data_IF_518842748459
#
_entry.id   IF_518842748459
#
_cell.length_a   1.000
_cell.length_b   1.000
_cell.length_c   1.000
_cell.angle_alpha   90.00
_cell.angle_beta   90.00
_cell.angle_gamma   90.00
#
_symmetry.space_group_name_H-M   'P 1'
#
loop_
_entity.id
_entity.type
_entity.pdbx_description
1 polymer ?
#
# COMPACT_ATOMS: atom_id res chain seq x y z
N UNK A 1 -5.22 -62.03 -32.58
CA UNK A 1 -4.55 -61.14 -31.44
C UNK A 1 -5.23 -59.84 -31.72
N UNK A 2 -6.30 -59.33 -31.02
CA UNK A 2 -7.30 -58.10 -31.38
C UNK A 2 -6.44 -57.45 -30.50
N UNK A 3 -6.28 -56.19 -31.03
CA UNK A 3 -5.70 -54.93 -30.58
C UNK A 3 -7.11 -54.14 -29.98
N UNK A 4 -7.62 -54.04 -28.88
CA UNK A 4 -8.61 -53.08 -28.18
C UNK A 4 -7.75 -51.71 -27.90
N UNK A 5 -7.83 -50.69 -29.13
CA UNK A 5 -7.66 -49.09 -29.02
C UNK A 5 -8.86 -48.62 -28.13
N UNK A 6 -8.40 -48.28 -26.80
CA UNK A 6 -9.21 -47.56 -25.80
C UNK A 6 -9.14 -45.71 -26.30
N UNK A 7 -10.04 -45.22 -26.67
CA UNK A 7 -10.73 -44.14 -26.89
C UNK A 7 -10.55 -43.34 -25.24
N UNK A 8 -9.48 -42.41 -24.98
CA UNK A 8 -9.94 -41.51 -23.97
C UNK A 8 -10.58 -40.65 -24.57
N UNK A 9 -11.68 -39.98 -23.86
CA UNK A 9 -12.62 -38.69 -24.17
C UNK A 9 -12.01 -37.57 -23.20
N UNK A 10 -11.33 -36.93 -23.95
CA UNK A 10 -11.15 -35.93 -23.40
C UNK A 10 -12.20 -35.18 -23.16
N UNK A 11 -13.05 -35.02 -22.03
CA UNK A 11 -13.82 -33.90 -21.62
C UNK A 11 -13.73 -32.44 -21.00
N UNK A 12 -13.19 -31.54 -22.74
CA UNK A 12 -13.04 -30.06 -22.17
C UNK A 12 -14.21 -29.42 -21.24
N UNK A 13 -13.78 -29.78 -19.71
CA UNK A 13 -14.71 -28.51 -18.96
C UNK A 13 -14.41 -26.76 -19.65
N UNK A 14 -15.39 -26.77 -20.04
CA UNK A 14 -15.50 -25.16 -20.72
C UNK A 14 -16.21 -24.26 -19.24
N UNK A 15 -14.80 -23.98 -18.52
CA UNK A 15 -15.07 -23.22 -17.32
C UNK A 15 -15.78 -21.65 -17.80
N UNK A 16 -16.83 -21.91 -17.65
CA UNK A 16 -17.71 -20.62 -18.24
C UNK A 16 -17.07 -19.36 -17.21
N UNK A 17 -17.00 -18.35 -17.88
CA UNK A 17 -16.09 -16.98 -17.34
C UNK A 17 -17.35 -16.36 -16.51
N UNK A 18 -18.18 -16.90 -15.56
CA UNK A 18 -19.14 -16.30 -15.01
C UNK A 18 -18.19 -14.62 -14.56
N UNK A 19 -18.43 -13.38 -15.74
CA UNK A 19 -18.02 -12.45 -14.64
C UNK A 19 -19.11 -11.95 -13.79
N UNK A 20 -18.76 -12.21 -12.70
CA UNK A 20 -18.73 -11.87 -10.99
C UNK A 20 -19.00 -10.33 -11.43
N UNK A 21 -19.47 -9.50 -11.46
CA UNK A 21 -19.34 -8.38 -10.56
C UNK A 21 -19.21 -8.57 -9.30
N UNK A 22 -18.13 -8.84 -9.04
CA UNK A 22 -17.34 -9.00 -7.69
C UNK A 22 -17.48 -7.36 -7.23
N UNK A 23 -18.26 -7.32 -5.93
CA UNK A 23 -18.23 -6.45 -5.20
C UNK A 23 -17.12 -6.09 -4.66
N UNK A 24 -16.19 -4.39 -5.35
CA UNK A 24 -15.01 -4.35 -4.71
C UNK A 24 -15.44 -3.89 -2.64
N UNK A 25 -14.43 -4.48 -2.61
CA UNK A 25 -14.34 -4.42 -0.93
C UNK A 25 -15.53 -5.53 -0.37
N UNK A 26 -15.11 -6.81 -0.41
CA UNK A 26 -16.01 -7.70 -0.16
C UNK A 26 -14.58 -9.12 -0.20
N UNK A 27 -15.27 -9.77 0.96
CA UNK A 27 -14.16 -11.12 1.32
C UNK A 27 -14.71 -11.97 1.23
N UNK A 28 -14.08 -12.84 0.58
CA UNK A 28 -14.65 -14.37 0.11
C UNK A 28 -14.58 -15.30 1.39
N UNK A 29 -15.62 -15.91 1.10
CA UNK A 29 -15.37 -17.25 2.60
C UNK A 29 -14.21 -17.60 2.51
N UNK A 30 -13.59 -18.07 2.00
CA UNK A 30 -12.01 -18.51 1.76
C UNK A 30 -10.93 -16.96 2.80
N UNK A 31 -11.56 -15.81 1.97
CA UNK A 31 -10.41 -14.89 2.82
C UNK A 31 -10.57 -15.09 4.41
N UNK A 32 -12.34 -14.98 4.53
CA UNK A 32 -12.38 -14.76 6.14
C UNK A 32 -11.93 -15.81 6.64
N UNK A 33 -11.99 -17.12 6.03
CA UNK A 33 -11.29 -18.56 6.93
C UNK A 33 -9.94 -18.04 6.96
N UNK A 34 -9.43 -17.52 6.44
CA UNK A 34 -7.85 -17.23 6.15
C UNK A 34 -7.66 -16.02 7.21
N UNK A 35 -8.63 -15.60 8.00
CA UNK A 35 -8.51 -13.93 8.04
C UNK A 35 -8.33 -12.64 8.23
N UNK A 36 -8.23 -12.67 6.85
CA UNK A 36 -8.39 -11.44 6.07
C UNK A 36 -9.39 -10.05 6.81
N UNK A 37 -8.97 -9.17 7.17
CA UNK A 37 -10.00 -8.11 7.76
C UNK A 37 -10.20 -6.90 6.36
N UNK A 38 -11.31 -6.47 6.24
CA UNK A 38 -11.45 -5.24 5.50
C UNK A 38 -10.81 -3.80 6.29
N UNK A 39 -10.64 -3.06 5.75
CA UNK A 39 -9.76 -1.83 6.03
C UNK A 39 -10.92 -0.93 5.59
N UNK A 40 -11.82 -1.44 4.65
CA UNK A 40 -12.74 -0.37 3.74
C UNK A 40 -13.74 -1.08 3.51
N UNK A 41 -14.80 -0.62 3.58
CA UNK A 41 -16.41 -1.47 3.35
C UNK A 41 -16.27 -1.02 1.92
N UNK A 42 -16.54 0.06 1.26
CA UNK A 42 -16.68 0.51 0.40
C UNK A 42 -17.96 2.09 0.11
N UNK A 43 -18.67 1.65 0.89
CA UNK A 43 -19.46 2.67 1.48
C UNK A 43 -19.12 3.72 2.31
N UNK A 44 -18.45 3.36 3.77
CA UNK A 44 -18.21 4.55 4.84
C UNK A 44 -16.89 4.97 5.07
N UNK A 45 -16.59 5.66 6.43
CA UNK A 45 -15.29 6.09 6.41
C UNK A 45 -14.69 5.40 7.59
N UNK A 46 -15.89 4.84 8.24
CA UNK A 46 -15.36 3.38 9.35
C UNK A 46 -14.08 3.23 9.52
N UNK A 47 -13.70 3.51 10.76
CA UNK A 47 -12.22 2.77 11.19
C UNK A 47 -11.36 4.07 10.26
N UNK A 48 -11.34 5.13 10.08
CA UNK A 48 -10.64 6.29 9.35
C UNK A 48 -10.80 7.18 10.04
N UNK A 49 -9.46 7.63 10.26
CA UNK A 49 -9.77 9.15 11.26
C UNK A 49 -8.77 10.14 10.53
N UNK A 50 -8.25 11.40 11.55
CA UNK A 50 -7.62 12.21 11.38
C UNK A 50 -6.41 11.89 11.42
N UNK A 51 -5.02 12.02 11.18
CA UNK A 51 -3.69 11.54 11.97
C UNK A 51 -3.40 12.46 13.56
N UNK A 52 -3.54 11.76 14.35
CA UNK A 52 -3.36 12.80 15.57
C UNK A 52 -4.69 13.28 16.09
N UNK A 53 -6.35 12.63 15.72
CA UNK A 53 -7.76 13.34 15.54
C UNK A 53 -8.30 11.70 16.18
N UNK A 54 -9.62 12.41 16.92
CA UNK A 54 -10.46 11.77 16.80
C UNK A 54 -11.54 11.40 15.86
N UNK A 55 -11.33 11.97 14.69
CA UNK A 55 -12.69 12.29 13.87
C UNK A 55 -12.10 12.46 12.68
N UNK A 56 -12.65 11.61 11.55
CA UNK A 56 -12.22 12.80 10.26
C UNK A 56 -12.72 14.13 9.96
N UNK A 57 -12.04 14.52 9.60
CA UNK A 57 -12.48 16.08 9.65
C UNK A 57 -11.58 17.03 8.43
N UNK A 58 -10.78 16.17 7.30
CA UNK A 58 -10.24 17.23 5.87
C UNK A 58 -10.79 16.32 5.11
N UNK A 59 -10.02 16.66 3.55
CA UNK A 59 -10.93 16.26 2.49
C UNK A 59 -10.84 14.82 2.29
N UNK A 60 -10.53 13.86 3.26
CA UNK A 60 -11.00 12.49 2.39
C UNK A 60 -12.69 11.99 2.35
N UNK A 61 -12.73 11.44 1.24
CA UNK A 61 -14.19 10.85 1.34
C UNK A 61 -14.30 9.45 0.32
N UNK A 62 -15.51 9.04 0.22
CA UNK A 62 -15.68 7.74 -0.50
C UNK A 62 -16.15 8.43 -1.65
N UNK A 63 -15.98 8.18 -2.68
CA UNK A 63 -16.34 7.99 -4.01
C UNK A 63 -16.36 7.26 -5.12
N UNK A 64 -17.41 6.62 -5.94
CA UNK A 64 -16.98 5.23 -6.50
C UNK A 64 -17.10 3.66 -5.82
N UNK A 65 -17.09 3.87 -4.19
CA UNK A 65 -16.94 2.47 -3.46
C UNK A 65 -15.37 2.90 -3.46
N UNK A 66 -14.56 4.16 -3.05
CA UNK A 66 -12.96 4.11 -3.20
C UNK A 66 -12.99 5.48 -1.95
N UNK A 67 -11.98 5.18 -1.32
CA UNK A 67 -11.36 6.24 -0.63
C UNK A 67 -10.66 7.29 -1.70
N UNK A 68 -10.83 8.41 -1.44
CA UNK A 68 -10.33 9.45 -2.26
C UNK A 68 -10.30 10.73 -1.18
N UNK A 69 -8.70 11.66 -1.86
CA UNK A 69 -8.38 12.85 -1.19
C UNK A 69 -8.83 13.84 -1.95
N UNK A 70 -9.84 14.98 -1.56
CA UNK A 70 -10.27 15.66 -2.30
C UNK A 70 -8.68 17.24 -2.78
N UNK A 71 -8.07 16.83 -2.07
CA UNK A 71 -7.30 18.21 -2.00
C UNK A 71 -5.98 17.97 -3.65
N UNK A 72 -5.38 19.44 -3.64
CA UNK A 72 -4.23 19.42 -4.88
C UNK A 72 -3.06 19.23 -3.76
N UNK A 73 -1.99 18.51 -4.32
CA UNK A 73 -0.75 18.35 -3.53
C UNK A 73 -0.79 17.21 -2.30
N UNK A 74 0.32 16.81 -2.13
CA UNK A 74 0.72 15.88 -1.28
C UNK A 74 0.09 15.92 0.59
N UNK A 75 0.01 17.23 0.85
CA UNK A 75 -0.58 17.51 2.15
C UNK A 75 -1.87 18.13 2.46
N UNK A 76 -2.07 18.65 0.90
CA UNK A 76 -3.49 19.63 1.20
C UNK A 76 -4.62 18.72 1.97
N UNK A 77 -4.69 17.41 1.46
CA UNK A 77 -5.78 16.80 2.07
C UNK A 77 -5.28 16.12 3.43
N UNK A 78 -4.37 16.41 4.16
CA UNK A 78 -4.03 16.08 5.35
C UNK A 78 -3.30 13.97 5.54
N UNK A 79 -3.33 13.67 6.37
CA UNK A 79 -3.45 11.99 6.46
C UNK A 79 -4.59 11.37 7.43
N UNK A 80 -4.69 10.66 6.71
CA UNK A 80 -5.64 9.48 7.56
C UNK A 80 -5.16 8.07 7.90
N UNK A 81 -5.50 8.01 9.25
CA UNK A 81 -4.99 6.51 9.65
C UNK A 81 -6.06 5.89 10.32
N UNK A 82 -6.02 4.53 10.41
CA UNK A 82 -6.59 3.70 11.24
C UNK A 82 -6.96 3.51 12.62
N UNK A 83 -8.44 2.93 13.27
CA UNK A 83 -8.81 3.26 14.62
C UNK A 83 -7.22 2.13 14.85
N UNK A 84 -7.25 0.71 14.70
CA UNK A 84 -6.78 -0.26 14.57
C UNK A 84 -4.76 -0.27 14.38
N UNK A 85 -4.17 -0.33 15.69
CA UNK A 85 -2.47 -0.35 15.47
C UNK A 85 -2.66 -2.35 14.63
N UNK A 86 -1.49 -2.25 14.39
CA UNK A 86 -1.26 -3.80 12.97
C UNK A 86 0.51 -3.80 14.04
N UNK A 87 0.84 -4.58 14.30
CA UNK A 87 2.22 -5.42 14.42
C UNK A 87 3.01 -6.25 13.21
N UNK A 88 2.93 -7.71 12.69
CA UNK A 88 2.64 -8.40 11.77
C UNK A 88 1.37 -8.53 10.79
N UNK A 89 1.95 -8.19 9.78
CA UNK A 89 0.51 -7.91 8.80
C UNK A 89 0.92 -8.17 7.19
N UNK A 90 -0.25 -8.83 6.55
CA UNK A 90 0.07 -8.62 5.16
C UNK A 90 -1.20 -7.31 4.66
N UNK A 91 -0.32 -6.61 3.80
CA UNK A 91 -1.44 -5.39 3.49
C UNK A 91 -1.48 -5.41 2.39
N UNK A 92 -2.98 -5.56 1.49
CA UNK A 92 -3.06 -5.47 0.42
C UNK A 92 -3.81 -4.25 -0.33
N UNK A 93 -3.75 -3.63 -1.03
CA UNK A 93 -4.70 -2.30 -2.12
C UNK A 93 -4.60 -2.18 -2.93
N UNK A 94 -5.54 -1.96 -3.41
CA UNK A 94 -5.67 -0.84 -5.01
C UNK A 94 -5.49 0.48 -5.34
N UNK A 95 -4.67 0.93 -5.61
CA UNK A 95 -4.71 2.20 -6.04
C UNK A 95 -4.76 3.02 -7.37
N UNK A 96 -5.12 4.13 -7.65
CA UNK A 96 -4.81 4.96 -9.10
C UNK A 96 -4.75 6.36 -8.65
N UNK A 97 -3.54 6.91 -9.34
CA UNK A 97 -3.15 8.24 -9.35
C UNK A 97 -3.68 9.08 -10.55
N UNK A 98 -4.05 10.12 -10.23
CA UNK A 98 -4.04 11.12 -11.82
C UNK A 98 -2.35 11.65 -11.78
N UNK A 99 -2.38 12.35 -13.07
CA UNK A 99 -1.29 13.22 -13.21
C UNK A 99 -0.59 13.75 -12.40
N UNK A 100 1.14 13.42 -12.70
CA UNK A 100 1.76 14.37 -11.23
C UNK A 100 1.10 13.63 -10.26
N UNK A 101 0.26 12.79 -9.47
CA UNK A 101 0.07 12.82 -8.32
C UNK A 101 1.20 11.68 -7.55
N UNK A 102 0.68 12.16 -5.91
CA UNK A 102 1.90 12.02 -5.16
C UNK A 102 1.18 11.49 -3.56
N UNK A 103 1.57 10.71 -3.41
CA UNK A 103 0.65 9.89 -2.25
C UNK A 103 1.49 8.43 -1.45
N UNK A 104 1.38 7.86 -0.32
CA UNK A 104 1.80 6.76 0.59
C UNK A 104 1.39 6.35 1.18
N UNK A 105 1.91 5.31 1.25
CA UNK A 105 0.83 4.08 2.35
C UNK A 105 2.20 3.72 3.47
N UNK A 106 1.73 4.02 4.41
CA UNK A 106 3.05 4.36 5.49
C UNK A 106 2.34 3.28 7.00
N UNK A 107 3.38 2.62 7.61
CA UNK A 107 2.83 2.03 8.56
C UNK A 107 3.72 1.70 9.78
N UNK A 108 2.77 1.50 10.53
CA UNK A 108 3.75 1.04 12.29
C UNK A 108 3.70 3.08 12.24
N UNK A 109 3.06 3.60 12.27
CA UNK A 109 2.39 4.90 12.50
C UNK A 109 2.36 5.46 14.00
N UNK A 110 3.43 6.05 14.37
CA UNK A 110 3.39 6.18 15.92
C UNK A 110 2.75 7.32 16.13
N UNK A 111 1.37 7.83 17.09
CA UNK A 111 0.95 8.92 16.86
C UNK A 111 1.06 9.63 18.26
N UNK A 112 1.66 11.21 18.34
CA UNK A 112 1.59 11.74 19.39
C UNK A 112 1.58 12.95 19.15
N UNK A 113 1.24 14.00 20.02
CA UNK A 113 0.77 15.11 19.95
C UNK A 113 2.10 16.39 19.48
N UNK A 114 3.49 15.82 19.79
CA UNK A 114 4.37 16.27 19.09
C UNK A 114 5.28 16.04 17.61
N UNK A 115 4.45 15.17 17.00
CA UNK A 115 4.59 14.88 15.44
C UNK A 115 3.51 15.31 14.64
N UNK A 116 3.91 16.28 14.07
CA UNK A 116 3.23 17.00 12.90
C UNK A 116 2.71 16.10 11.98
N UNK A 117 3.49 15.18 11.54
CA UNK A 117 3.71 14.25 10.57
C UNK A 117 3.54 13.06 10.58
N UNK A 118 3.12 11.75 10.11
CA UNK A 118 3.47 10.82 10.11
C UNK A 118 4.52 9.87 9.55
N UNK A 119 4.90 10.47 8.85
CA UNK A 119 6.25 10.49 8.38
C UNK A 119 7.82 9.85 9.17
N UNK A 120 7.25 10.80 9.87
CA UNK A 120 8.48 10.98 10.87
C UNK A 120 8.78 9.79 12.01
N UNK A 121 7.56 9.04 11.88
CA UNK A 121 7.57 7.71 12.66
C UNK A 121 7.77 6.46 11.58
N UNK A 122 6.37 6.48 10.67
CA UNK A 122 6.09 5.24 10.05
C UNK A 122 7.14 5.44 8.73
N UNK A 123 7.38 4.10 8.43
CA UNK A 123 8.30 3.66 7.37
C UNK A 123 7.16 4.19 6.16
N UNK A 124 7.30 4.30 4.98
CA UNK A 124 6.87 4.78 3.59
C UNK A 124 6.46 3.97 2.24
N UNK A 125 6.05 3.05 1.81
CA UNK A 125 5.84 2.47 0.20
C UNK A 125 5.26 3.67 -0.30
N UNK A 126 6.40 4.18 -1.46
CA UNK A 126 5.69 5.61 -2.08
C UNK A 126 4.71 4.93 -3.50
N UNK A 127 3.94 5.97 -3.61
CA UNK A 127 2.70 6.19 -4.31
C UNK A 127 3.11 6.89 -5.03
N UNK A 128 3.64 7.42 -6.37
CA UNK A 128 4.11 8.43 -7.38
C UNK A 128 4.08 8.17 -8.61
N UNK A 129 3.34 9.26 -9.37
CA UNK A 129 3.50 9.51 -11.44
C UNK A 129 5.32 9.94 -11.41
N UNK A 130 6.10 8.94 -11.35
CA UNK A 130 7.72 10.00 -11.60
C UNK A 130 7.79 10.63 -12.58
N UNK A 131 7.36 10.25 -13.80
CA UNK A 131 7.27 11.34 -15.09
C UNK A 131 6.86 12.47 -14.73
N UNK A 132 4.74 12.27 -14.86
CA UNK A 132 3.94 13.77 -14.38
C UNK A 132 4.29 14.09 -13.22
N UNK A 133 4.97 13.52 -12.63
CA UNK A 133 5.27 14.58 -10.88
C UNK A 133 6.71 15.67 -11.61
N UNK A 134 7.92 14.97 -12.23
CA UNK A 134 8.59 15.81 -13.03
C UNK A 134 8.26 16.91 -14.00
N UNK A 135 7.31 16.24 -14.59
CA UNK A 135 7.07 17.44 -15.72
C UNK A 135 6.46 18.87 -14.51
N UNK A 136 4.90 18.35 -14.42
CA UNK A 136 4.53 18.88 -13.36
C UNK A 136 5.46 20.29 -12.19
N UNK A 137 6.31 19.17 -11.89
CA UNK A 137 7.16 20.55 -10.82
C UNK A 137 8.56 20.94 -11.64
N UNK A 138 8.69 20.81 -12.76
CA UNK A 138 9.93 21.02 -14.17
C UNK A 138 10.45 22.30 -12.83
N UNK A 139 11.77 22.78 -12.77
CA UNK A 139 12.92 22.10 -13.35
C UNK A 139 13.65 20.79 -12.37
N UNK A 140 12.68 20.41 -10.91
CA UNK A 140 12.80 19.52 -10.04
C UNK A 140 13.03 18.20 -10.56
N UNK A 141 13.39 17.54 -10.14
CA UNK A 141 13.74 16.38 -10.70
C UNK A 141 13.68 15.14 -9.21
N UNK A 142 12.96 13.95 -9.60
CA UNK A 142 12.98 12.82 -8.59
C UNK A 142 14.56 12.63 -8.18
N UNK A 143 14.67 12.22 -6.85
CA UNK A 143 15.46 11.50 -6.53
C UNK A 143 15.68 9.42 -6.82
N UNK A 144 16.57 8.92 -6.75
CA UNK A 144 16.01 7.48 -6.89
C UNK A 144 15.32 6.90 -5.78
N UNK A 145 15.53 7.57 -4.70
CA UNK A 145 14.73 7.24 -3.17
C UNK A 145 13.54 7.53 -3.14
N UNK A 146 12.92 8.49 -4.07
CA UNK A 146 11.28 9.45 -3.89
C UNK A 146 10.32 8.29 -5.12
N UNK A 147 11.22 7.64 -5.80
CA UNK A 147 10.31 7.45 -6.84
C UNK A 147 9.85 5.91 -6.59
N UNK A 148 8.42 5.61 -7.17
CA UNK A 148 7.05 4.68 -7.21
C UNK A 148 8.04 3.42 -6.48
N UNK A 149 7.44 2.76 -5.09
CA UNK A 149 7.92 1.46 -4.57
C UNK A 149 8.67 1.34 -3.76
N UNK A 150 9.66 2.57 -3.72
CA UNK A 150 10.58 2.64 -2.58
C UNK A 150 10.25 2.25 -1.04
N UNK A 151 10.70 1.88 -0.52
CA UNK A 151 10.66 2.04 0.87
C UNK A 151 11.37 3.80 1.51
N UNK A 152 10.48 4.76 1.22
CA UNK A 152 11.38 5.88 1.27
C UNK A 152 12.47 6.60 1.99
N UNK A 153 13.05 6.47 1.55
CA UNK A 153 14.68 7.10 1.46
C UNK A 153 15.55 5.98 2.47
N UNK A 154 15.15 4.76 2.30
CA UNK A 154 15.59 3.86 2.87
C UNK A 154 16.17 2.94 1.61
N UNK A 155 15.22 1.90 1.35
CA UNK A 155 15.53 1.10 0.58
C UNK A 155 15.16 1.11 -1.28
N UNK A 156 15.43 1.01 -2.50
CA UNK A 156 15.15 0.70 -3.70
C UNK A 156 14.58 -0.75 -4.14
N UNK A 157 13.72 -0.54 -4.82
CA UNK A 157 12.95 -1.24 -5.75
C UNK A 157 14.06 -2.29 -6.68
N UNK A 158 13.61 -3.65 -6.74
CA UNK A 158 14.26 -3.83 -8.55
C UNK A 158 13.41 -3.53 -9.36
N UNK A 159 13.93 -2.58 -10.24
CA UNK A 159 13.22 -1.57 -11.24
C UNK A 159 12.95 -2.79 -12.28
N UNK A 160 13.92 -3.56 -12.67
CA UNK A 160 13.41 -4.98 -13.59
C UNK A 160 12.01 -5.49 -13.53
N UNK A 161 11.70 -5.44 -12.46
CA UNK A 161 10.54 -6.42 -12.01
C UNK A 161 8.99 -5.70 -12.19
N UNK A 162 9.70 -4.46 -11.90
CA UNK A 162 8.11 -3.57 -11.96
C UNK A 162 7.33 -3.50 -13.01
N UNK A 163 5.76 -3.49 -12.95
CA UNK A 163 5.29 -3.66 -14.18
C UNK A 163 4.14 -2.83 -13.55
N UNK A 164 4.47 -1.41 -14.06
CA UNK A 164 3.22 -0.53 -13.69
C UNK A 164 2.16 -0.05 -14.98
N UNK A 165 0.82 0.03 -14.35
CA UNK A 165 -0.26 0.33 -15.23
C UNK A 165 -0.06 1.61 -15.24
N UNK A 166 -0.43 2.46 -16.19
CA UNK A 166 -0.55 3.94 -16.42
C UNK A 166 -1.22 4.41 -15.68
N UNK A 167 -0.93 5.67 -15.80
CA UNK A 167 -1.62 6.61 -14.77
C UNK A 167 -3.29 6.66 -15.13
N UNK A 168 -4.08 6.86 -14.51
CA UNK A 168 -5.45 7.08 -14.41
C UNK A 168 -5.87 5.02 -14.35
N UNK A 169 -4.91 4.04 -14.32
CA UNK A 169 -5.28 2.90 -14.39
C UNK A 169 -4.93 2.37 -13.10
N UNK A 170 -5.90 1.28 -12.51
CA UNK A 170 -5.50 0.43 -11.00
C UNK A 170 -4.50 -0.29 -11.15
N UNK A 171 -3.34 -0.37 -10.31
CA UNK A 171 -2.11 -1.06 -9.82
C UNK A 171 -2.76 -1.60 -8.24
N UNK A 172 -2.06 -2.75 -8.30
CA UNK A 172 -2.09 -3.48 -7.14
C UNK A 172 -1.04 -3.42 -6.14
N UNK A 173 -1.18 -3.04 -5.02
CA UNK A 173 0.13 -2.97 -4.21
C UNK A 173 0.66 -4.17 -3.05
N UNK A 174 0.92 -4.74 -2.18
CA UNK A 174 0.97 -5.69 -1.13
C UNK A 174 2.54 -4.75 -0.21
N UNK A 175 1.94 -5.08 0.52
CA UNK A 175 3.03 -5.00 2.26
C UNK A 175 2.76 -6.18 2.76
N UNK A 176 3.95 -7.03 2.81
CA UNK A 176 4.22 -7.99 4.00
C UNK A 176 5.28 -7.35 5.02
N UNK A 177 4.72 -7.16 6.24
CA UNK A 177 5.42 -7.33 7.72
C UNK A 177 5.40 -8.34 8.43
N UNK A 178 6.82 -9.09 8.77
CA UNK A 178 6.88 -10.32 9.69
C UNK A 178 7.98 -10.01 10.61
N UNK A 179 8.10 -9.37 11.82
CA UNK A 179 8.93 -9.06 12.45
C UNK A 179 9.95 -8.80 12.09
N UNK A 180 9.90 -7.56 11.34
CA UNK A 180 11.39 -6.74 10.76
C UNK A 180 11.66 -7.54 9.26
N UNK A 181 11.44 -8.46 9.21
CA UNK A 181 11.45 -9.01 7.23
C UNK A 181 10.07 -8.20 6.89
N UNK A 182 10.25 -7.42 5.72
CA UNK A 182 9.75 -6.63 4.95
C UNK A 182 9.75 -6.72 3.59
N UNK A 183 8.72 -6.74 2.95
CA UNK A 183 8.49 -7.16 1.36
C UNK A 183 7.19 -5.92 0.83
N UNK A 184 7.93 -5.30 -0.41
CA UNK A 184 7.09 -4.51 -1.25
C UNK A 184 6.58 -5.49 -2.40
N UNK A 185 5.65 -5.69 -2.56
CA UNK A 185 4.84 -6.00 -3.86
C UNK A 185 4.09 -5.28 -5.10
N UNK A 186 4.03 -5.05 -6.09
CA UNK A 186 3.31 -4.25 -7.19
C UNK A 186 2.41 -5.22 -8.62
N UNK A 187 2.05 -4.84 -8.69
CA UNK A 187 0.68 -5.77 -9.43
C UNK A 187 1.27 -7.43 -9.72
N UNK A 188 1.18 -8.10 -8.58
CA UNK A 188 1.90 -9.47 -8.10
C UNK A 188 3.35 -10.02 -8.56
N UNK A 189 3.86 -8.96 -8.49
CA UNK A 189 5.59 -9.19 -8.61
C UNK A 189 6.49 -8.22 -7.02
N UNK A 190 7.27 -9.47 -6.34
CA UNK A 190 7.58 -8.63 -5.23
C UNK A 190 9.34 -7.74 -6.06
N UNK A 191 9.02 -6.56 -5.55
CA UNK A 191 9.90 -5.21 -6.26
C UNK A 191 10.83 -5.04 -5.01
N UNK A 192 10.73 -5.22 -3.98
CA UNK A 192 11.51 -5.16 -3.15
C UNK A 192 11.59 -6.05 -1.86
N UNK A 193 12.89 -6.38 -1.12
CA UNK A 193 12.80 -7.31 -0.03
C UNK A 193 13.70 -6.47 1.29
N UNK A 194 13.50 -6.27 2.52
CA UNK A 194 14.94 -6.13 3.18
C UNK A 194 14.23 -6.69 4.78
N UNK A 195 15.29 -6.65 5.72
CA UNK A 195 15.66 -6.66 7.35
C UNK A 195 15.75 -5.56 7.81
N UNK A 196 14.57 -5.44 8.60
CA UNK A 196 14.82 -4.06 9.56
C UNK A 196 15.49 -4.05 11.00
N UNK A 197 15.71 -3.07 11.31
CA UNK A 197 16.32 -3.52 12.41
C UNK A 197 17.55 -4.04 12.61
N UNK A 198 18.38 -4.33 11.28
CA UNK A 198 20.20 -4.31 11.32
C UNK A 198 20.59 -4.00 11.62
N UNK A 199 21.99 -4.06 11.64
CA UNK A 199 23.23 -3.23 11.48
C UNK A 199 22.80 -2.07 10.12
N UNK A 200 22.70 -3.09 8.99
CA UNK A 200 22.89 -2.05 7.75
C UNK A 200 21.51 -1.18 7.37
N UNK A 201 20.83 -1.56 8.20
CA UNK A 201 19.34 -0.82 8.71
C UNK A 201 19.37 0.36 8.89
N UNK A 202 20.40 0.40 10.59
CA UNK A 202 20.40 1.22 11.24
C UNK A 202 21.62 2.58 10.80
N UNK A 203 22.36 1.92 10.13
CA UNK A 203 23.64 2.61 8.86
C UNK A 203 22.82 3.45 8.22
N UNK A 204 21.87 3.03 7.30
CA UNK A 204 21.12 3.58 6.07
C UNK A 204 20.26 4.59 7.14
N UNK A 205 19.62 4.26 8.02
CA UNK A 205 18.94 5.54 8.65
C UNK A 205 19.30 6.36 8.96
N UNK A 206 20.90 6.09 9.93
CA UNK A 206 21.54 7.18 10.69
C UNK A 206 22.23 7.92 9.38
N UNK A 207 22.81 7.20 8.00
CA UNK A 207 23.02 8.41 6.88
C UNK A 207 22.17 9.07 5.80
N UNK A 208 21.23 9.03 6.19
CA UNK A 208 20.08 9.36 4.77
C UNK A 208 19.39 10.45 5.58
N UNK A 209 18.06 10.38 5.06
CA UNK A 209 17.06 11.97 5.49
C UNK A 209 16.72 11.18 6.92
N UNK A 210 16.68 10.36 7.58
CA UNK A 210 16.03 10.01 8.75
C UNK A 210 16.99 10.06 9.61
N UNK A 211 17.97 10.19 9.26
CA UNK A 211 19.35 10.35 10.40
C UNK A 211 19.03 11.40 11.80
N UNK A 212 18.26 12.58 11.70
CA UNK A 212 17.78 13.43 12.46
C UNK A 212 16.02 13.15 13.25
N UNK A 213 15.76 12.18 12.90
CA UNK A 213 14.23 11.47 12.70
C UNK A 213 14.63 10.23 13.73
N UNK A 214 15.22 10.78 15.08
CA UNK A 214 15.10 9.04 16.43
C UNK A 214 14.01 8.18 15.99
N UNK A 215 12.80 8.31 16.46
CA UNK A 215 11.86 7.79 16.08
C UNK A 215 11.09 6.94 14.90
N UNK A 216 11.75 7.45 13.27
CA UNK A 216 11.34 6.77 12.54
C UNK A 216 11.73 5.03 12.58
N UNK A 217 10.97 4.60 12.13
CA UNK A 217 11.09 3.14 11.67
C UNK A 217 11.25 2.42 12.98
N UNK A 218 11.26 2.46 14.53
CA UNK A 218 11.57 1.81 15.66
C UNK A 218 10.19 1.13 16.10
N UNK A 219 8.93 1.40 15.52
CA UNK A 219 7.95 1.04 16.26
C UNK A 219 7.57 -0.46 15.89
N UNK A 220 7.11 -1.15 16.42
CA UNK A 220 7.06 -2.63 16.28
C UNK A 220 5.48 -2.92 16.03
N UNK A 221 4.58 -1.29 16.29
CA UNK A 221 3.31 -1.69 16.27
C UNK A 221 2.89 -0.02 15.76
N UNK A 222 1.86 0.08 15.01
CA UNK A 222 1.21 1.39 14.47
C UNK A 222 0.15 1.37 13.60
N UNK A 223 -0.54 2.22 13.39
CA UNK A 223 -1.42 2.64 12.73
C UNK A 223 -0.99 2.69 11.44
N UNK A 224 -1.78 2.21 10.45
CA UNK A 224 -1.72 2.27 8.91
C UNK A 224 -1.76 3.74 8.27
N UNK A 225 -1.53 4.26 7.78
CA UNK A 225 -1.71 5.82 6.99
C UNK A 225 -2.12 5.84 5.66
N UNK A 226 -3.05 6.48 5.15
CA UNK A 226 -2.69 7.34 3.79
C UNK A 226 -2.90 8.72 3.73
N UNK A 227 -1.41 8.89 2.49
CA UNK A 227 -1.10 9.98 2.38
C UNK A 227 -1.98 10.10 1.09
N UNK A 228 -2.33 11.71 0.89
CA UNK A 228 -3.56 11.80 -0.45
C UNK A 228 -2.00 12.88 -1.21
N UNK A 229 -2.69 12.94 -2.46
CA UNK A 229 -3.91 13.13 -3.07
C UNK A 229 -4.26 11.32 -3.95
N UNK A 230 -4.96 10.39 -3.71
CA UNK A 230 -4.67 9.18 -4.59
C UNK A 230 -6.07 8.57 -4.36
N UNK A 231 -6.41 8.28 -5.38
CA UNK A 231 -7.80 6.77 -4.91
C UNK A 231 -7.11 5.24 -4.64
N UNK A 232 -8.20 4.84 -3.59
CA UNK A 232 -7.47 3.93 -2.98
C UNK A 232 -9.22 3.09 -2.79
N UNK A 233 -8.80 1.94 -3.83
CA UNK A 233 -9.93 0.69 -3.19
C UNK A 233 -9.27 -0.73 -3.13
N UNK A 234 -10.10 -1.68 -2.21
CA UNK A 234 -9.75 -3.13 -1.91
C UNK A 234 -8.67 -2.70 -0.78
N UNK A 235 -8.75 -2.48 0.17
CA UNK A 235 -7.98 -2.85 1.24
C UNK A 235 -8.55 -3.70 2.46
N UNK A 236 -7.37 -4.61 2.38
CA UNK A 236 -7.77 -5.91 3.15
C UNK A 236 -6.25 -5.84 3.85
N UNK A 237 -6.13 -5.90 5.21
CA UNK A 237 -4.86 -6.37 6.08
C UNK A 237 -5.36 -8.22 6.46
N UNK A 238 -4.03 -8.98 6.59
CA UNK A 238 -4.11 -10.26 7.38
C UNK A 238 -3.04 -9.87 8.39
N UNK A 239 -4.07 -9.67 9.97
CA UNK A 239 -3.45 -9.46 11.03
C UNK A 239 -2.72 -10.58 11.89
N UNK A 240 -1.90 -10.17 12.32
CA UNK A 240 -0.90 -11.29 13.42
C UNK A 240 -0.38 -12.67 12.32
N UNK A 241 0.20 -12.39 11.37
CA UNK A 241 1.24 -13.46 10.93
C UNK A 241 1.38 -14.39 12.04
N UNK A 242 1.72 -15.26 12.31
CA UNK A 242 2.05 -16.20 13.34
C UNK A 242 3.59 -17.37 12.99
#
# INVERSE_FOLDING_TARGET
MKKIVSFVAMSALAAGMATSCQKHNTLSEAEKAEGWQLLFDGETMNGWRDFNGTELTNGWRVVDGCIQASGEGGDASGYIVTDKKYSNFELVWDWKLTYGGNSGMLYHVVEHPRFDVPYVTGPEYQLIDNEGWEEVNAPTKLEEWQKLGVDYAMHLPDYSKMKVNPVGKWNSSKIVYDNGHVEHWLNGEKILEFEAYTEDWFAKKSSGKWGDHTEYGLAHEGVICLQGPARFCRRRTFPDRK
#
